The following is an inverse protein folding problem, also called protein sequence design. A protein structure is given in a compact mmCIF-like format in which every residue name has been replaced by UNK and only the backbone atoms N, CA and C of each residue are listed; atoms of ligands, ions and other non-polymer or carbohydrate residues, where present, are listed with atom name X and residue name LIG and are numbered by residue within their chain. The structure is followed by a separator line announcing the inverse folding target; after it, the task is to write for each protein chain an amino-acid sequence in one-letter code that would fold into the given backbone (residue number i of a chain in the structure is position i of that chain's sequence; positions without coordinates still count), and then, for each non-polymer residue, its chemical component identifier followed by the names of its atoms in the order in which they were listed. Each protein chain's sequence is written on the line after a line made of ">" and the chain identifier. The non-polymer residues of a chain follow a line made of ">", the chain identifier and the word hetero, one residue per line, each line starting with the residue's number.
data_IF_020469430566
#
_entry.id   IF_020469430566
#
_cell.length_a   1.000
_cell.length_b   1.000
_cell.length_c   1.000
_cell.angle_alpha   90.00
_cell.angle_beta   90.00
_cell.angle_gamma   90.00
#
_symmetry.space_group_name_H-M   'P 1'
#
loop_
_entity.id
_entity.type
_entity.pdbx_description
1 polymer ?
#
# COMPACT_ATOMS: atom_id res chain seq x y z
N UNK A 1 -72.64 1.24 -1.90
CA UNK A 1 -71.36 1.96 -1.74
C UNK A 1 -70.18 0.78 -0.84
N UNK A 2 -69.24 0.59 -2.14
CA UNK A 2 -68.41 -0.09 -1.46
C UNK A 2 -66.99 1.10 -1.10
N UNK A 3 -65.85 0.48 -0.26
CA UNK A 3 -65.28 -0.69 0.08
C UNK A 3 -64.16 0.28 1.54
N UNK A 4 -64.10 -0.42 2.25
CA UNK A 4 -63.20 -0.43 3.07
C UNK A 4 -61.79 -1.10 2.43
N UNK A 5 -60.49 -0.23 2.63
CA UNK A 5 -59.14 -0.54 2.25
C UNK A 5 -58.11 0.60 2.34
N UNK A 6 -57.52 0.96 3.49
CA UNK A 6 -56.34 1.85 3.32
C UNK A 6 -55.65 1.30 5.07
N UNK A 7 -55.63 0.26 5.23
CA UNK A 7 -54.46 0.09 6.95
C UNK A 7 -52.92 -1.42 6.15
N UNK A 8 -52.98 -1.39 5.24
CA UNK A 8 -52.06 -2.49 5.17
C UNK A 8 -50.43 -1.61 4.69
N UNK A 9 -50.90 -0.75 4.35
CA UNK A 9 -49.05 -0.08 3.83
C UNK A 9 -48.14 0.45 5.59
N UNK A 10 -48.54 0.30 6.37
CA UNK A 10 -47.91 0.65 7.39
C UNK A 10 -47.74 -0.15 8.27
N UNK A 11 -47.69 -1.49 7.96
CA UNK A 11 -47.10 -2.92 9.20
C UNK A 11 -45.94 -3.33 7.82
N UNK A 12 -45.65 -3.38 6.53
CA UNK A 12 -44.70 -3.45 5.65
C UNK A 12 -43.22 -2.95 5.87
N UNK A 13 -43.51 -1.83 6.08
CA UNK A 13 -42.06 -0.91 6.38
C UNK A 13 -41.68 -0.83 8.02
N UNK A 14 -42.38 -0.69 9.22
CA UNK A 14 -41.75 -1.31 10.20
C UNK A 14 -40.95 -2.77 10.69
N UNK A 15 -41.91 -3.51 9.14
CA UNK A 15 -41.40 -5.03 9.56
C UNK A 15 -39.44 -4.82 8.97
N UNK A 16 -39.20 -4.22 8.16
CA UNK A 16 -38.57 -4.12 7.38
C UNK A 16 -37.16 -3.27 8.06
N UNK A 17 -37.51 -2.57 8.43
CA UNK A 17 -36.50 -1.42 9.44
C UNK A 17 -36.62 -2.52 11.01
N UNK A 18 -36.64 -2.82 11.45
CA UNK A 18 -37.00 -4.09 12.59
C UNK A 18 -35.82 -5.16 12.05
N UNK A 19 -36.48 -5.79 10.54
CA UNK A 19 -35.90 -6.80 10.63
C UNK A 19 -33.73 -6.53 9.90
N UNK A 20 -33.59 -5.39 9.67
CA UNK A 20 -32.42 -4.36 9.36
C UNK A 20 -31.79 -4.36 11.03
N UNK A 21 -32.42 -4.46 11.93
CA UNK A 21 -31.88 -4.70 13.21
C UNK A 21 -31.48 -5.44 13.82
N UNK A 22 -32.17 -6.53 13.20
CA UNK A 22 -31.38 -8.12 13.97
C UNK A 22 -30.84 -8.78 13.16
N UNK A 23 -30.12 -8.10 11.94
CA UNK A 23 -29.01 -9.24 11.63
C UNK A 23 -27.86 -8.93 12.25
N UNK A 24 -27.74 -9.87 13.15
CA UNK A 24 -26.26 -10.38 13.92
C UNK A 24 -25.16 -10.40 12.79
N UNK A 25 -24.06 -9.93 13.20
CA UNK A 25 -22.99 -9.73 12.35
C UNK A 25 -22.14 -11.15 12.19
N UNK A 26 -21.76 -11.51 11.69
CA UNK A 26 -20.55 -12.56 11.02
C UNK A 26 -19.55 -12.37 12.23
N UNK A 27 -18.69 -11.41 12.08
CA UNK A 27 -18.15 -10.73 13.22
C UNK A 27 -18.66 -10.10 14.00
N UNK A 28 -18.69 -10.63 15.35
CA UNK A 28 -19.36 -9.73 16.50
C UNK A 28 -18.63 -8.46 16.73
N UNK A 29 -19.13 -7.68 17.50
CA UNK A 29 -19.01 -6.28 17.62
C UNK A 29 -17.44 -6.25 18.73
N UNK A 30 -17.47 -7.25 20.12
CA UNK A 30 -16.72 -6.87 20.87
C UNK A 30 -14.87 -7.00 19.97
N UNK A 31 -15.13 -8.87 19.06
CA UNK A 31 -14.06 -8.84 18.67
C UNK A 31 -13.73 -8.20 17.36
N UNK A 32 -14.51 -7.45 16.73
CA UNK A 32 -14.53 -6.03 15.85
C UNK A 32 -13.46 -4.81 16.42
N UNK A 33 -14.31 -4.72 17.48
CA UNK A 33 -13.67 -3.34 18.06
C UNK A 33 -12.41 -3.83 18.38
N UNK A 34 -11.83 -5.06 19.12
CA UNK A 34 -10.63 -5.58 19.75
C UNK A 34 -9.33 -5.72 18.72
N UNK A 35 -9.85 -6.17 17.61
CA UNK A 35 -9.09 -6.44 16.08
C UNK A 35 -8.94 -4.68 15.46
N UNK A 36 -9.66 -3.59 15.50
CA UNK A 36 -9.96 -1.91 14.95
C UNK A 36 -8.69 -1.94 15.90
N UNK A 37 -8.49 -2.06 17.23
CA UNK A 37 -7.96 -1.47 18.31
C UNK A 37 -6.73 -1.75 18.50
N UNK A 38 -6.26 -2.98 18.44
CA UNK A 38 -5.10 -3.48 18.37
C UNK A 38 -4.57 -3.80 17.37
N UNK A 39 -4.85 -4.49 16.19
CA UNK A 39 -4.01 -4.76 14.71
C UNK A 39 -4.25 -3.27 13.78
N UNK A 40 -5.71 -2.58 14.18
CA UNK A 40 -5.76 -1.40 13.06
C UNK A 40 -5.03 0.05 13.88
N UNK A 41 -4.92 -0.11 15.60
CA UNK A 41 -5.02 1.33 16.04
C UNK A 41 -3.51 1.24 16.46
N UNK A 42 -3.53 0.02 17.20
CA UNK A 42 -1.81 0.31 17.86
C UNK A 42 -0.87 -0.34 16.97
N UNK A 43 -0.67 -1.54 16.82
CA UNK A 43 0.10 -1.99 16.13
C UNK A 43 0.74 -1.16 14.62
N UNK A 44 -0.90 -1.19 13.73
CA UNK A 44 -0.53 -0.54 12.83
C UNK A 44 0.04 0.54 12.82
N UNK A 45 -0.30 1.81 13.53
CA UNK A 45 0.29 2.94 13.71
C UNK A 45 1.54 2.62 14.19
N UNK A 46 1.78 2.11 15.31
CA UNK A 46 3.20 1.92 15.98
C UNK A 46 4.40 1.38 14.85
N UNK A 47 3.79 0.82 13.62
CA UNK A 47 4.44 0.34 12.50
C UNK A 47 4.52 1.30 11.46
N UNK A 48 3.90 2.33 11.13
CA UNK A 48 3.86 3.23 10.92
C UNK A 48 4.85 4.39 10.81
N UNK A 49 4.53 4.76 11.98
CA UNK A 49 5.62 5.48 12.80
C UNK A 49 7.25 5.16 12.59
N UNK A 50 7.25 4.23 12.87
CA UNK A 50 8.60 3.40 12.62
C UNK A 50 9.14 3.87 11.27
N UNK A 51 8.11 3.79 10.42
CA UNK A 51 7.80 3.74 8.70
C UNK A 51 8.80 4.89 8.08
N UNK A 52 8.03 6.10 8.99
CA UNK A 52 8.21 7.54 8.83
C UNK A 52 9.22 7.80 8.83
N UNK A 53 10.36 7.29 10.49
CA UNK A 53 11.96 7.50 10.84
C UNK A 53 12.33 6.72 9.18
N UNK A 54 12.22 5.49 9.04
CA UNK A 54 12.63 4.67 8.08
C UNK A 54 13.10 4.96 6.48
N UNK A 55 11.91 5.84 6.56
CA UNK A 55 11.47 6.34 5.07
C UNK A 55 12.42 7.33 4.69
N UNK A 56 12.46 8.60 5.77
CA UNK A 56 13.32 9.20 5.81
C UNK A 56 14.69 9.28 5.99
N UNK A 57 15.55 7.73 6.52
CA UNK A 57 16.52 7.52 6.15
C UNK A 57 16.93 6.79 4.80
N UNK A 58 15.93 6.08 4.59
CA UNK A 58 16.20 5.50 2.85
C UNK A 58 16.09 7.13 1.73
N UNK A 59 15.56 8.06 2.04
CA UNK A 59 15.47 9.29 1.38
C UNK A 59 16.83 9.71 1.64
N UNK A 60 17.73 9.63 2.76
CA UNK A 60 18.82 10.83 2.83
C UNK A 60 19.62 9.82 2.30
N UNK A 61 19.85 8.45 2.46
CA UNK A 61 20.80 7.63 2.07
C UNK A 61 20.92 7.89 0.25
N UNK A 62 19.95 7.56 0.00
CA UNK A 62 19.40 7.50 -1.45
C UNK A 62 20.05 8.67 -2.31
N UNK A 63 19.35 9.38 -1.83
CA UNK A 63 19.94 11.37 -2.14
C UNK A 63 21.87 11.53 -2.05
N UNK A 64 22.10 10.81 -0.88
CA UNK A 64 23.81 10.34 -0.69
C UNK A 64 24.67 9.80 -1.89
N UNK A 65 23.52 8.86 -2.01
CA UNK A 65 24.68 7.50 -3.11
C UNK A 65 24.15 8.38 -4.86
N UNK A 66 23.39 9.36 -4.78
CA UNK A 66 23.26 9.96 -6.04
C UNK A 66 22.14 9.33 -6.89
N UNK A 67 21.09 10.15 -7.54
CA UNK A 67 20.22 9.47 -8.33
C UNK A 67 20.74 9.58 -9.57
N UNK A 68 21.49 9.27 -10.12
CA UNK A 68 21.93 9.02 -11.66
C UNK A 68 22.24 7.59 -11.85
N UNK A 69 21.61 6.68 -10.83
CA UNK A 69 21.45 5.37 -11.35
C UNK A 69 20.44 4.94 -11.08
N UNK A 70 19.45 4.54 -12.24
CA UNK A 70 18.14 3.74 -12.17
C UNK A 70 17.88 3.32 -11.02
N UNK A 71 18.95 2.55 -10.35
CA UNK A 71 17.97 1.99 -9.43
C UNK A 71 17.75 2.40 -8.16
N UNK A 72 18.94 3.24 -7.85
CA UNK A 72 18.86 4.63 -7.26
C UNK A 72 17.27 5.53 -6.94
N UNK A 73 17.14 5.65 -8.21
CA UNK A 73 16.06 7.28 -8.39
C UNK A 73 14.65 6.27 -7.99
N UNK A 74 14.57 4.64 -8.64
CA UNK A 74 14.12 4.01 -8.21
C UNK A 74 13.11 3.89 -6.83
N UNK A 75 14.42 3.46 -5.93
CA UNK A 75 14.38 3.52 -4.48
C UNK A 75 14.13 4.66 -3.86
N UNK A 76 14.52 5.79 -4.32
CA UNK A 76 14.16 7.23 -3.89
C UNK A 76 12.50 7.12 -4.13
N UNK A 77 12.60 6.99 -5.03
CA UNK A 77 10.86 7.09 -5.65
C UNK A 77 9.68 6.44 -4.52
N UNK A 78 10.44 5.05 -4.76
CA UNK A 78 9.56 3.77 -3.63
C UNK A 78 9.67 4.62 -2.05
N UNK A 79 10.61 5.21 -1.53
CA UNK A 79 10.82 5.71 -0.49
C UNK A 79 9.85 7.42 -0.10
N UNK A 80 9.95 7.77 -0.95
CA UNK A 80 8.82 8.96 -0.91
C UNK A 80 7.84 8.53 -0.77
N UNK A 81 7.09 7.59 -1.48
CA UNK A 81 5.34 6.59 -1.95
C UNK A 81 5.29 6.27 -0.65
N UNK A 82 6.52 5.62 0.46
CA UNK A 82 6.57 5.05 1.48
C UNK A 82 6.09 5.62 2.61
N UNK A 83 6.69 7.00 2.29
CA UNK A 83 6.53 7.85 3.20
C UNK A 83 5.24 8.70 3.23
N UNK A 84 4.73 8.72 2.13
CA UNK A 84 3.25 9.32 2.41
C UNK A 84 2.11 8.55 3.13
N UNK A 85 2.50 7.08 2.52
CA UNK A 85 1.83 6.03 2.97
C UNK A 85 1.54 5.38 4.23
N UNK A 86 2.95 5.70 4.67
CA UNK A 86 2.51 5.73 6.74
C UNK A 86 2.02 6.73 7.03
N UNK A 87 2.42 7.89 6.68
CA UNK A 87 1.85 9.39 7.22
C UNK A 87 0.11 9.34 7.43
N UNK A 88 0.25 8.58 6.55
CA UNK A 88 -1.59 8.40 5.85
C UNK A 88 -2.15 7.79 6.96
N UNK A 89 -1.00 6.50 7.15
CA UNK A 89 -1.76 5.23 7.79
C UNK A 89 -2.03 5.88 9.15
N UNK A 90 -0.58 6.82 9.92
CA UNK A 90 -0.90 7.53 10.89
C UNK A 90 -2.21 7.98 11.59
N UNK A 91 -2.66 9.26 10.38
CA UNK A 91 -3.51 10.13 10.13
C UNK A 91 -5.28 9.19 10.21
N UNK A 92 -5.12 7.70 9.58
CA UNK A 92 -6.11 6.88 9.32
C UNK A 92 -6.18 6.15 10.58
N UNK A 93 -5.45 5.76 11.15
CA UNK A 93 -5.48 5.18 12.64
C UNK A 93 -5.50 6.42 13.82
N UNK A 94 -5.91 7.78 13.64
CA UNK A 94 -6.61 8.62 14.69
C UNK A 94 -7.85 8.85 13.85
N UNK A 95 -8.29 8.55 12.62
CA UNK A 95 -9.40 8.33 12.31
C UNK A 95 -10.56 7.52 12.85
N UNK A 96 -9.80 6.31 12.95
CA UNK A 96 -10.70 4.98 13.80
C UNK A 96 -10.80 4.96 15.49
N UNK A 97 -10.03 6.14 15.88
CA UNK A 97 -10.00 6.02 17.17
C UNK A 97 -11.37 6.28 17.81
N UNK A 98 -12.02 5.90 18.87
CA UNK A 98 -13.24 5.71 19.45
C UNK A 98 -13.01 7.47 20.05
N UNK A 99 -11.92 8.03 20.40
CA UNK A 99 -12.21 9.48 20.95
C UNK A 99 -12.41 10.40 19.89
N UNK A 100 -12.14 10.36 18.55
CA UNK A 100 -12.09 11.41 17.53
C UNK A 100 -13.90 11.54 17.47
N UNK A 101 -14.32 12.28 17.46
CA UNK A 101 -15.63 13.12 17.16
C UNK A 101 -16.14 12.92 15.62
N UNK A 102 -14.78 13.51 14.30
CA UNK A 102 -14.26 14.07 13.40
C UNK A 102 -14.71 12.51 12.77
N UNK A 103 -15.22 11.69 12.47
CA UNK A 103 -15.32 10.21 11.55
C UNK A 103 -14.77 10.52 10.33
N UNK A 104 -15.44 11.71 9.74
CA UNK A 104 -15.40 11.97 8.25
C UNK A 104 -14.16 12.66 7.44
N UNK A 105 -12.73 13.06 8.28
CA UNK A 105 -11.72 12.80 7.96
C UNK A 105 -11.17 12.10 7.41
N UNK A 106 -11.28 10.99 7.90
CA UNK A 106 -10.96 9.18 6.51
C UNK A 106 -11.43 9.93 5.11
N UNK A 107 -12.41 10.41 4.89
CA UNK A 107 -12.35 10.89 3.35
C UNK A 107 -11.58 11.51 2.88
N UNK A 108 -10.42 12.78 3.44
CA UNK A 108 -9.67 13.49 3.25
C UNK A 108 -8.20 12.99 3.43
N UNK A 109 -8.08 11.79 4.31
CA UNK A 109 -6.90 10.71 4.16
C UNK A 109 -6.78 9.74 3.33
N UNK A 110 -7.98 8.60 3.12
CA UNK A 110 -8.20 7.80 1.88
C UNK A 110 -7.75 7.82 0.70
N UNK A 111 -7.62 9.36 -0.51
CA UNK A 111 -7.36 9.63 -1.08
C UNK A 111 -5.83 9.36 -1.59
N UNK A 112 -5.15 10.36 -0.75
CA UNK A 112 -3.92 10.56 -0.57
C UNK A 112 -3.35 9.14 -0.63
N UNK A 113 -3.55 8.30 0.69
CA UNK A 113 -3.33 6.86 1.48
C UNK A 113 -3.53 5.98 -0.19
N UNK A 114 -4.29 5.87 -1.08
CA UNK A 114 -4.70 5.02 -2.19
C UNK A 114 -3.89 4.96 -3.43
N UNK A 115 -3.73 6.49 -3.64
CA UNK A 115 -2.79 7.44 -4.53
C UNK A 115 -1.36 6.66 -4.91
N UNK A 116 -1.30 6.77 -3.18
CA UNK A 116 0.32 6.51 -2.99
C UNK A 116 0.60 5.12 -2.98
N UNK A 117 -0.45 4.23 -2.64
CA UNK A 117 0.23 2.83 -2.36
C UNK A 117 -0.19 2.08 -4.06
N UNK A 118 -1.07 2.92 -4.68
CA UNK A 118 -1.41 2.40 -6.55
C UNK A 118 0.20 3.07 -6.79
N UNK A 119 1.04 4.07 -6.52
CA UNK A 119 2.05 4.74 -7.19
C UNK A 119 3.35 3.70 -6.68
N UNK A 120 3.09 3.51 -5.07
CA UNK A 120 4.37 2.50 -4.97
C UNK A 120 4.51 0.94 -5.72
N UNK A 121 3.11 0.65 -5.53
CA UNK A 121 2.60 -1.22 -6.32
C UNK A 121 3.63 -0.67 -7.64
N UNK A 122 3.09 0.57 -8.51
CA UNK A 122 3.80 0.81 -10.09
C UNK A 122 5.47 0.79 -10.28
N UNK A 123 5.63 1.08 -8.94
CA UNK A 123 7.43 1.76 -8.95
C UNK A 123 8.06 -0.46 -8.14
N UNK A 124 7.04 -0.68 -7.86
CA UNK A 124 7.79 -2.15 -7.58
C UNK A 124 7.69 -2.84 -8.49
N UNK A 125 6.66 -2.69 -9.35
CA UNK A 125 6.54 -3.70 -10.74
C UNK A 125 8.06 -3.02 -11.57
N UNK A 126 8.02 -1.82 -11.83
CA UNK A 126 9.03 -1.44 -12.42
C UNK A 126 10.09 -1.69 -12.15
N UNK A 127 10.42 -1.68 -10.73
CA UNK A 127 11.87 -2.16 -9.74
C UNK A 127 12.21 -3.95 -10.72
N UNK A 128 10.51 -4.44 -10.30
CA UNK A 128 10.71 -6.13 -10.94
C UNK A 128 11.13 -6.42 -12.32
N UNK A 129 10.57 -5.33 -13.36
CA UNK A 129 10.82 -5.56 -14.59
C UNK A 129 12.28 -5.55 -14.79
N UNK A 130 12.84 -3.85 -14.64
CA UNK A 130 13.79 -3.74 -14.57
C UNK A 130 15.21 -4.95 -14.39
N UNK A 131 15.00 -5.34 -12.96
CA UNK A 131 15.53 -6.83 -12.75
C UNK A 131 15.85 -7.78 -13.45
N UNK A 132 14.23 -8.06 -13.82
CA UNK A 132 14.41 -9.46 -14.44
C UNK A 132 14.96 -9.27 -15.89
N UNK A 133 14.64 -8.04 -16.47
CA UNK A 133 15.36 -7.59 -18.14
C UNK A 133 17.55 -7.64 -17.56
N UNK A 134 17.47 -6.70 -16.42
CA UNK A 134 18.90 -7.05 -16.32
C UNK A 134 19.71 -8.57 -16.36
N UNK A 135 18.76 -9.43 -15.45
CA UNK A 135 19.44 -10.39 -15.29
C UNK A 135 19.54 -11.64 -16.40
N UNK A 136 18.24 -11.06 -17.40
CA UNK A 136 18.07 -12.39 -18.99
C UNK A 136 18.63 -11.73 -19.75
N UNK A 137 18.79 -10.08 -20.13
CA UNK A 137 19.38 -9.63 -20.99
C UNK A 137 20.08 -8.57 -20.78
N UNK A 138 21.28 -8.99 -20.24
CA UNK A 138 22.05 -7.91 -19.21
C UNK A 138 22.80 -6.98 -20.48
N UNK A 139 22.91 -7.47 -21.64
CA UNK A 139 23.37 -6.57 -23.21
C UNK A 139 22.02 -5.33 -23.49
N UNK A 140 21.14 -5.67 -23.29
CA UNK A 140 20.25 -4.92 -23.91
C UNK A 140 19.20 -3.91 -22.73
N UNK A 141 19.68 -4.28 -21.71
CA UNK A 141 19.56 -3.47 -20.60
C UNK A 141 19.90 -2.13 -19.58
N UNK A 142 20.89 -1.58 -20.50
CA UNK A 142 21.52 -0.61 -19.96
C UNK A 142 20.98 -0.08 -21.29
N UNK A 143 20.83 -0.38 -22.03
CA UNK A 143 20.08 0.58 -23.47
C UNK A 143 18.63 0.89 -23.22
N UNK A 144 17.57 -0.36 -22.51
CA UNK A 144 16.52 0.04 -22.40
C UNK A 144 16.32 0.28 -21.47
N UNK A 145 16.86 0.48 -19.82
CA UNK A 145 16.73 1.29 -18.91
C UNK A 145 17.59 2.65 -18.76
N UNK A 146 17.57 3.65 -19.14
CA UNK A 146 18.02 4.83 -19.32
C UNK A 146 17.48 5.66 -17.92
N UNK A 147 18.49 6.55 -17.55
CA UNK A 147 18.15 7.34 -16.72
C UNK A 147 17.18 8.39 -16.86
N UNK A 148 16.57 8.87 -18.36
CA UNK A 148 15.61 9.39 -18.69
C UNK A 148 14.66 8.88 -18.76
N UNK A 149 14.53 7.84 -19.39
CA UNK A 149 13.20 6.78 -19.44
C UNK A 149 12.51 6.31 -18.41
N UNK A 150 13.49 5.89 -17.30
CA UNK A 150 13.03 5.51 -15.91
C UNK A 150 12.24 6.86 -15.28
N UNK A 151 12.85 8.30 -15.08
CA UNK A 151 12.71 9.11 -14.96
C UNK A 151 11.09 9.41 -14.99
N UNK A 152 11.08 9.45 -16.83
CA UNK A 152 9.91 10.02 -17.30
C UNK A 152 8.42 8.73 -16.70
N UNK A 153 8.85 7.29 -17.19
CA UNK A 153 8.00 6.23 -16.43
C UNK A 153 7.48 6.75 -15.09
N UNK A 154 8.10 7.44 -14.16
CA UNK A 154 8.28 7.31 -12.31
C UNK A 154 6.72 8.78 -12.57
N UNK A 155 7.46 9.95 -13.23
CA UNK A 155 6.69 11.35 -13.04
C UNK A 155 5.02 10.58 -14.07
N UNK A 156 5.19 10.11 -15.12
CA UNK A 156 3.73 9.48 -15.36
C UNK A 156 3.07 8.72 -14.75
N UNK A 157 3.52 8.31 -13.92
CA UNK A 157 2.83 7.25 -13.20
C UNK A 157 2.66 8.04 -12.12
N UNK A 158 3.13 8.91 -11.22
CA UNK A 158 2.93 10.13 -10.22
C UNK A 158 1.83 11.05 -10.88
N UNK A 159 1.84 11.11 -12.17
CA UNK A 159 0.88 12.34 -12.73
C UNK A 159 -0.59 11.25 -12.78
N UNK A 160 -0.30 10.05 -13.30
CA UNK A 160 -1.53 8.96 -13.29
C UNK A 160 -2.48 9.48 -12.10
N UNK A 161 -1.47 8.73 -10.93
CA UNK A 161 -2.07 8.70 -9.38
C UNK A 161 -2.47 10.18 -8.95
N UNK A 162 -1.90 11.50 -9.06
CA UNK A 162 -2.37 12.43 -9.28
C UNK A 162 -4.01 12.40 -9.73
N UNK A 163 -4.17 12.29 -11.12
CA UNK A 163 -5.15 12.34 -11.49
C UNK A 163 -6.63 11.52 -10.70
N UNK A 164 -5.90 10.21 -10.44
CA UNK A 164 -6.94 9.58 -9.61
C UNK A 164 -6.95 10.55 -8.53
N UNK A 165 -6.52 10.74 -7.57
CA UNK A 165 -6.46 11.86 -6.65
C UNK A 165 -7.33 12.97 -6.52
N UNK A 166 -7.04 13.73 -7.70
CA UNK A 166 -8.32 14.75 -7.75
C UNK A 166 -9.57 14.31 -8.60
N UNK A 167 -9.64 13.36 -9.30
CA UNK A 167 -11.29 12.87 -9.30
C UNK A 167 -11.69 12.42 -8.31
N UNK A 168 -10.74 11.53 -7.40
CA UNK A 168 -11.77 11.33 -6.05
C UNK A 168 -12.09 12.20 -5.30
N UNK A 169 -11.14 13.37 -5.39
CA UNK A 169 -11.83 14.71 -4.15
C UNK A 169 -12.95 15.11 -4.89
N UNK A 170 -13.17 15.38 -6.53
CA UNK A 170 -14.31 16.16 -7.44
C UNK A 170 -15.38 15.82 -6.94
N UNK A 171 -15.62 14.37 -6.34
CA UNK A 171 -16.91 14.08 -6.34
C UNK A 171 -16.91 13.94 -5.09
N UNK A 172 -16.88 14.51 -4.01
CA UNK A 172 -16.89 14.70 -2.46
C UNK A 172 -17.06 16.26 -2.24
N UNK A 173 -18.34 15.93 -1.59
CA UNK A 173 -18.78 17.95 -0.44
C UNK A 173 -18.16 17.66 0.82
N UNK A 174 -17.35 18.65 0.99
CA UNK A 174 -17.61 18.86 2.71
C UNK A 174 -18.08 20.26 3.18
N UNK A 175 -18.80 20.36 3.77
CA UNK A 175 -19.45 20.85 4.82
C UNK A 175 -19.38 21.09 6.49
N UNK A 176 -19.27 22.64 6.62
CA UNK A 176 -19.16 22.51 8.04
C UNK A 176 -19.98 22.24 8.46
N UNK A 177 -20.64 21.44 9.53
CA UNK A 177 -21.88 21.19 9.72
C UNK A 177 -21.56 21.20 11.89
N UNK A 178 -23.51 22.00 12.42
CA UNK A 178 -22.45 22.61 13.63
C UNK A 178 -22.47 21.23 14.93
N UNK A 179 -21.59 20.97 15.57
CA UNK A 179 -20.85 19.94 16.53
C UNK A 179 -22.52 19.38 17.47
N UNK A 180 -22.50 17.77 17.00
CA UNK A 180 -23.25 17.23 17.73
C UNK A 180 -23.02 17.33 19.21
N UNK A 181 -21.98 17.76 19.87
CA UNK A 181 -21.41 17.66 20.94
C UNK A 181 -21.43 19.03 21.83
N UNK A 182 -21.40 20.19 20.35
CA UNK A 182 -21.77 21.91 20.86
C UNK A 182 -22.09 22.07 19.94
N UNK A 183 -22.72 23.38 20.00
CA UNK A 183 -23.08 24.19 19.19
C UNK A 183 -22.16 25.90 18.69
N UNK A 184 -20.92 25.55 19.20
CA UNK A 184 -19.81 26.59 19.34
C UNK A 184 -18.90 26.11 18.06
N UNK A 185 -18.93 24.85 18.13
CA UNK A 185 -17.90 23.68 17.15
C UNK A 185 -18.59 23.69 15.85
N UNK A 186 -17.91 23.38 14.78
CA UNK A 186 -18.50 23.46 13.55
C UNK A 186 -17.77 22.04 13.21
N UNK A 187 -18.03 20.58 12.74
CA UNK A 187 -17.87 19.42 12.49
C UNK A 187 -17.48 19.32 10.74
N UNK A 188 -16.57 18.89 10.29
CA UNK A 188 -16.38 18.84 9.09
C UNK A 188 -17.77 17.15 8.54
N UNK A 189 -18.13 17.35 7.92
CA UNK A 189 -19.59 16.59 7.29
C UNK A 189 -19.23 16.28 5.68
N UNK A 190 -19.28 15.07 5.57
CA UNK A 190 -19.13 14.28 4.39
C UNK A 190 -20.18 13.81 3.45
N UNK A 191 -20.52 14.47 2.26
CA UNK A 191 -21.83 14.17 1.17
C UNK A 191 -21.04 13.93 0.02
N UNK A 192 -21.51 13.01 -0.89
CA UNK A 192 -21.41 13.11 -2.14
C UNK A 192 -22.03 14.18 -2.85
N UNK A 193 -21.12 14.59 -4.47
CA UNK A 193 -22.11 15.48 -5.04
C UNK A 193 -23.40 15.21 -5.53
N UNK A 194 -23.86 15.93 -7.18
CA UNK A 194 -24.87 15.10 -7.46
C UNK A 194 -24.19 14.20 -8.22
N UNK A 195 -23.16 13.46 -8.38
CA UNK A 195 -21.91 12.14 -8.87
C UNK A 195 -22.52 11.50 -7.97
N UNK A 196 -23.15 10.25 -8.23
CA UNK A 196 -23.26 9.10 -7.50
C UNK A 196 -22.40 8.28 -6.90
N UNK A 197 -22.30 7.71 -5.94
CA UNK A 197 -21.14 6.88 -5.18
C UNK A 197 -20.61 5.52 -5.96
N UNK A 198 -21.31 5.30 -7.06
CA UNK A 198 -20.98 4.70 -8.13
C UNK A 198 -19.72 5.29 -8.87
N UNK A 199 -19.81 6.25 -9.03
CA UNK A 199 -18.43 7.51 -9.38
C UNK A 199 -17.46 6.68 -8.62
N UNK A 200 -17.41 6.94 -7.46
CA UNK A 200 -16.26 6.45 -6.86
C UNK A 200 -15.58 5.33 -6.38
N UNK A 201 -16.60 4.53 -6.91
CA UNK A 201 -16.19 2.95 -6.91
C UNK A 201 -15.69 2.65 -8.31
N UNK A 202 -15.83 3.32 -9.70
CA UNK A 202 -15.45 3.19 -10.79
C UNK A 202 -13.52 4.45 -10.81
N UNK A 203 -13.49 5.34 -9.90
CA UNK A 203 -12.29 5.91 -9.51
C UNK A 203 -11.29 5.26 -8.49
N UNK A 204 -11.61 4.14 -7.49
CA UNK A 204 -11.54 3.20 -6.96
C UNK A 204 -10.50 2.08 -7.67
N UNK A 205 -11.38 1.92 -8.61
CA UNK A 205 -11.30 0.51 -9.64
C UNK A 205 -9.89 0.90 -10.63
N UNK A 206 -10.34 2.14 -11.45
CA UNK A 206 -9.53 2.75 -11.99
C UNK A 206 -7.68 2.91 -11.87
N UNK A 207 -8.24 3.72 -10.79
CA UNK A 207 -6.82 4.45 -10.35
C UNK A 207 -6.26 3.81 -10.02
N UNK A 208 -6.67 3.01 -8.09
CA UNK A 208 -5.92 2.16 -7.48
C UNK A 208 -6.30 0.97 -7.46
N UNK A 209 -7.47 0.00 -7.89
CA UNK A 209 -7.18 -1.41 -7.49
C UNK A 209 -6.50 -2.17 -9.11
N UNK A 210 -7.45 -1.79 -9.87
CA UNK A 210 -7.25 -2.61 -11.22
C UNK A 210 -4.86 -2.68 -11.55
N UNK A 211 -4.75 -1.02 -11.49
CA UNK A 211 -3.23 -1.33 -11.60
C UNK A 211 -1.96 -1.54 -10.38
N UNK A 212 -3.03 -1.78 -9.10
CA UNK A 212 -2.47 -2.65 -8.20
C UNK A 212 -2.57 -4.38 -8.30
N UNK A 213 -3.64 -4.28 -8.79
CA UNK A 213 -3.72 -6.03 -9.59
C UNK A 213 -2.88 -6.20 -10.50
N UNK A 214 -2.62 -5.28 -11.56
CA UNK A 214 -1.88 -5.78 -12.52
C UNK A 214 -0.05 -5.39 -11.99
N UNK A 215 0.01 -4.60 -10.99
CA UNK A 215 1.42 -4.86 -10.68
C UNK A 215 1.44 -5.89 -10.29
N UNK A 216 0.84 -6.33 -9.25
CA UNK A 216 1.10 -7.39 -8.25
C UNK A 216 1.17 -8.52 -9.20
N UNK A 217 0.42 -8.94 -10.34
CA UNK A 217 1.00 -10.14 -11.03
C UNK A 217 1.99 -9.66 -11.83
N UNK A 218 2.39 -8.43 -12.36
CA UNK A 218 3.91 -8.45 -12.63
C UNK A 218 5.03 -8.91 -11.31
N UNK A 219 4.88 -8.06 -10.69
CA UNK A 219 5.93 -8.47 -9.64
C UNK A 219 5.74 -10.03 -9.18
N UNK A 220 4.85 -10.63 -8.96
CA UNK A 220 4.70 -12.10 -8.81
C UNK A 220 5.58 -12.89 -9.98
N UNK A 221 5.27 -12.78 -11.21
CA UNK A 221 5.65 -13.11 -12.29
C UNK A 221 7.09 -13.26 -12.66
N UNK A 222 7.29 -11.60 -12.36
CA UNK A 222 9.19 -10.98 -12.61
C UNK A 222 9.88 -11.71 -11.48
N UNK A 223 9.10 -12.11 -10.18
CA UNK A 223 9.85 -13.11 -9.17
C UNK A 223 9.94 -14.33 -9.28
N UNK A 224 9.02 -14.92 -9.73
CA UNK A 224 9.52 -16.33 -10.59
C UNK A 224 10.14 -16.42 -11.82
N UNK A 225 10.54 -15.52 -12.21
CA UNK A 225 11.48 -16.02 -13.18
C UNK A 225 13.18 -15.54 -12.90
N UNK A 226 13.20 -14.39 -12.30
CA UNK A 226 14.33 -13.94 -11.13
C UNK A 226 14.80 -15.57 -10.24
N UNK A 227 13.52 -16.52 -9.33
CA UNK A 227 14.59 -16.81 -8.32
C UNK A 227 14.59 -17.85 -9.85
N UNK A 228 14.10 -18.75 -10.53
CA UNK A 228 14.30 -19.75 -11.79
C UNK A 228 15.79 -19.10 -12.33
N UNK A 229 16.31 -17.88 -12.80
CA UNK A 229 17.13 -17.92 -13.32
C UNK A 229 18.13 -17.74 -12.09
N UNK A 230 18.24 -16.76 -10.76
CA UNK A 230 19.06 -17.01 -9.76
C UNK A 230 19.78 -18.82 -9.74
N UNK A 231 18.49 -19.63 -9.59
CA UNK A 231 19.18 -20.95 -9.67
C UNK A 231 19.88 -21.57 -10.16
N UNK A 232 19.43 -21.46 -11.56
CA UNK A 232 19.96 -22.01 -12.98
C UNK A 232 21.50 -20.94 -13.19
N UNK A 233 21.75 -19.84 -12.95
CA UNK A 233 22.96 -19.65 -12.58
C UNK A 233 23.87 -19.91 -11.38
N UNK A 234 23.16 -20.24 -10.09
CA UNK A 234 23.86 -20.93 -9.18
C UNK A 234 24.27 -22.51 -9.52
N UNK A 235 23.52 -23.14 -9.82
CA UNK A 235 23.90 -24.40 -10.77
C UNK A 235 24.77 -24.67 -11.55
N UNK A 236 24.71 -23.86 -12.22
CA UNK A 236 25.65 -23.99 -13.70
C UNK A 236 26.88 -23.42 -12.98
N UNK A 237 27.11 -22.60 -12.03
CA UNK A 237 28.31 -22.65 -11.33
C UNK A 237 28.84 -23.60 -10.49
N UNK A 238 28.15 -24.46 -10.13
CA UNK A 238 28.38 -25.17 -8.83
C UNK A 238 28.75 -26.83 -9.98
N UNK A 239 28.13 -26.70 -11.17
CA UNK A 239 28.84 -27.70 -11.85
C UNK A 239 30.34 -27.39 -12.65
N UNK A 240 30.63 -26.32 -12.66
CA UNK A 240 31.56 -25.64 -12.80
C UNK A 240 33.06 -25.86 -11.95
N UNK A 241 32.40 -25.08 -11.01
CA UNK A 241 33.31 -25.15 -9.89
C UNK A 241 33.69 -26.70 -8.98
N UNK A 242 32.98 -27.94 -9.26
CA UNK A 242 33.21 -29.08 -9.38
C UNK A 242 34.02 -29.29 -10.50
N UNK A 243 34.62 -28.51 -11.18
CA UNK A 243 35.29 -29.17 -12.52
C UNK A 243 36.98 -28.30 -12.22
N UNK A 244 36.90 -27.38 -11.86
CA UNK A 244 37.95 -26.19 -11.39
C UNK A 244 37.41 -26.12 -9.90
N UNK A 245 38.50 -26.56 -9.36
CA UNK A 245 38.49 -25.86 -7.72
C UNK A 245 39.25 -24.23 -7.39
N UNK A 246 37.77 -23.99 -8.02
CA UNK A 246 38.02 -22.21 -7.81
C UNK A 246 36.45 -22.22 -6.81
N UNK A 247 36.81 -21.05 -5.58
CA UNK A 247 35.94 -20.93 -4.75
C UNK A 247 35.34 -20.13 -5.04
N UNK A 248 33.72 -20.37 -4.73
CA UNK A 248 32.27 -20.11 -4.94
C UNK A 248 31.95 -18.40 -4.48
N UNK A 249 32.86 -17.77 -5.03
CA UNK A 249 32.63 -16.03 -4.59
C UNK A 249 31.47 -15.37 -5.55
N UNK A 250 30.36 -15.34 -4.29
CA UNK A 250 28.64 -14.41 -5.12
C UNK A 250 29.18 -13.33 -6.08
N UNK A 251 28.57 -13.46 -6.76
CA UNK A 251 29.03 -11.75 -7.82
C UNK A 251 28.52 -10.83 -7.04
N UNK A 252 28.56 -9.75 -7.56
CA UNK A 252 28.08 -8.75 -6.94
C UNK A 252 26.84 -8.07 -8.10
N UNK A 253 26.59 -8.38 -8.72
CA UNK A 253 24.93 -8.96 -9.63
C UNK A 253 23.69 -10.12 -8.67
N UNK A 254 24.77 -10.92 -8.26
CA UNK A 254 23.65 -12.24 -7.45
C UNK A 254 23.62 -11.48 -5.95
N UNK A 255 24.22 -10.53 -5.64
CA UNK A 255 23.42 -9.84 -4.15
C UNK A 255 22.65 -8.53 -4.83
N UNK A 256 22.43 -7.74 -5.41
CA UNK A 256 21.45 -7.18 -6.19
C UNK A 256 20.28 -7.92 -6.48
N UNK A 257 20.25 -9.08 -7.12
CA UNK A 257 19.33 -9.66 -7.64
C UNK A 257 18.33 -10.07 -6.70
N UNK A 258 19.15 -10.80 -5.29
CA UNK A 258 18.65 -11.26 -4.33
C UNK A 258 18.13 -10.34 -3.34
N UNK A 259 18.48 -8.96 -3.23
CA UNK A 259 17.71 -7.40 -2.82
C UNK A 259 16.48 -7.91 -2.98
N UNK A 260 16.30 -7.64 -4.41
CA UNK A 260 15.03 -7.43 -5.25
C UNK A 260 14.20 -8.52 -5.07
N UNK A 261 14.49 -10.48 -5.16
CA UNK A 261 13.46 -11.45 -4.95
C UNK A 261 13.27 -10.72 -3.51
N UNK A 262 13.61 -10.52 -2.31
CA UNK A 262 13.54 -10.08 -1.00
C UNK A 262 12.53 -9.04 -1.20
N UNK A 263 12.77 -7.82 -1.56
CA UNK A 263 11.85 -6.71 -1.58
C UNK A 263 10.48 -7.60 -2.07
N UNK A 264 10.57 -7.98 -3.82
CA UNK A 264 9.60 -8.36 -4.26
C UNK A 264 8.37 -9.84 -3.07
N UNK A 265 9.36 -10.39 -2.61
CA UNK A 265 8.57 -11.79 -1.78
C UNK A 265 7.86 -11.00 -0.75
N UNK A 266 8.00 -9.62 -0.19
CA UNK A 266 7.98 -9.04 0.66
C UNK A 266 6.17 -8.52 0.42
N UNK A 267 6.31 -7.82 -1.07
CA UNK A 267 5.65 -6.98 -1.31
C UNK A 267 4.06 -7.88 -1.65
N UNK A 268 4.70 -9.44 -2.24
CA UNK A 268 3.87 -10.58 -2.85
C UNK A 268 2.90 -10.64 -1.42
N UNK A 269 3.81 -11.08 -0.41
CA UNK A 269 2.96 -11.82 0.83
C UNK A 269 2.30 -10.77 1.68
N UNK A 270 2.62 -9.23 1.56
CA UNK A 270 2.26 -8.04 2.36
C UNK A 270 0.70 -7.35 1.19
N UNK A 271 0.75 -7.83 0.22
CA UNK A 271 0.03 -7.28 -0.69
C UNK A 271 -0.88 -7.70 -1.04
N UNK A 272 -0.76 -9.64 -0.75
CA UNK A 272 -1.97 -10.38 -0.91
C UNK A 272 -2.88 -10.31 -0.30
N UNK A 273 -3.20 -10.06 0.70
CA UNK A 273 -4.55 -9.78 1.73
C UNK A 273 -5.37 -8.86 0.93
N UNK A 274 -4.55 -7.70 0.52
CA UNK A 274 -5.37 -6.52 -0.24
C UNK A 274 -6.00 -6.99 -1.77
N UNK A 275 -5.55 -7.79 -2.20
CA UNK A 275 -5.53 -8.34 -3.74
C UNK A 275 -6.63 -9.37 -3.67
N UNK A 276 -6.27 -10.14 -2.49
CA UNK A 276 -7.97 -11.08 -2.47
C UNK A 276 -8.97 -10.53 -1.68
N UNK A 277 -8.83 -9.14 -1.11
CA UNK A 277 -10.04 -8.27 -0.28
C UNK A 277 -10.69 -7.90 -1.66
N UNK A 278 -9.89 -7.89 -2.59
CA UNK A 278 -10.29 -6.72 -3.99
C UNK A 278 -11.02 -7.86 -4.91
N UNK A 279 -10.60 -9.27 -5.02
CA UNK A 279 -11.14 -9.71 -6.13
C UNK A 279 -12.50 -10.06 -5.03
N UNK A 280 -12.78 -10.62 -4.34
CA UNK A 280 -13.38 -10.69 -2.94
C UNK A 280 -14.60 -10.08 -3.58
N UNK A 281 -14.55 -8.68 -3.07
CA UNK A 281 -15.09 -7.60 -3.21
C UNK A 281 -15.99 -7.29 -4.16
N UNK A 282 -15.13 -7.85 -5.23
CA UNK A 282 -15.54 -7.38 -7.11
C UNK A 282 -16.45 -8.85 -7.11
N UNK A 283 -15.86 -9.95 -6.81
CA UNK A 283 -17.09 -11.09 -7.27
C UNK A 283 -18.51 -11.44 -6.12
N UNK A 284 -17.99 -10.43 -4.74
CA UNK A 284 -19.26 -10.67 -3.72
C UNK A 284 -19.65 -9.52 -3.28
N UNK A 285 -20.73 -9.26 -4.00
CA UNK A 285 -21.72 -7.60 -3.86
C UNK A 285 -21.81 -7.39 -2.34
N UNK A 286 -21.99 -8.48 -1.33
CA UNK A 286 -22.47 -8.38 -0.17
C UNK A 286 -21.42 -8.22 0.44
N UNK A 287 -19.74 -8.41 0.40
CA UNK A 287 -18.68 -8.53 1.01
C UNK A 287 -18.58 -6.96 0.73
N UNK A 288 -19.19 -5.88 1.34
CA UNK A 288 -19.03 -4.03 1.21
C UNK A 288 -19.27 -4.08 2.69
N UNK A 289 -18.66 -2.84 3.10
CA UNK A 289 -18.96 -2.20 4.19
C UNK A 289 -19.97 -2.03 5.12
N UNK A 290 -21.19 -1.65 4.08
CA UNK A 290 -22.84 -1.49 4.15
C UNK A 290 -23.70 -2.46 4.70
N UNK A 291 -23.00 -3.77 4.23
CA UNK A 291 -23.57 -4.86 5.11
C UNK A 291 -23.78 -5.17 6.20
N UNK A 292 -25.27 -5.70 6.66
CA UNK A 292 -25.49 -5.85 8.09
C UNK A 292 -24.96 -7.15 8.15
N UNK A 293 -24.82 -8.13 7.77
CA UNK A 293 -23.95 -9.19 8.30
C UNK A 293 -22.27 -9.53 7.72
N UNK A 294 -21.88 -8.95 6.81
CA UNK A 294 -20.45 -9.23 6.34
C UNK A 294 -20.36 -7.87 6.17
N UNK A 295 -20.37 -6.45 6.83
CA UNK A 295 -19.95 -5.38 6.75
C UNK A 295 -18.80 -5.35 7.78
N UNK A 296 -19.08 -6.08 8.97
CA UNK A 296 -17.78 -6.37 10.09
C UNK A 296 -16.54 -7.13 9.94
N UNK A 297 -16.92 -8.16 9.08
CA UNK A 297 -15.82 -9.19 8.52
C UNK A 297 -15.06 -8.26 7.34
N UNK A 298 -15.77 -7.50 6.58
CA UNK A 298 -15.01 -6.50 5.25
C UNK A 298 -14.33 -5.47 5.99
N UNK A 299 -14.66 -4.83 7.29
CA UNK A 299 -13.90 -4.06 7.87
C UNK A 299 -12.47 -4.79 8.71
N UNK A 300 -12.68 -5.69 9.37
CA UNK A 300 -11.75 -6.58 10.04
C UNK A 300 -10.79 -6.89 9.02
N UNK A 301 -11.31 -7.55 7.70
CA UNK A 301 -10.21 -8.23 6.62
C UNK A 301 -9.54 -6.44 6.43
N UNK A 302 -10.08 -5.39 5.82
CA UNK A 302 -9.14 -4.50 5.48
C UNK A 302 -8.19 -3.88 6.50
N UNK A 303 -8.60 -4.17 8.06
CA UNK A 303 -7.64 -3.84 8.93
C UNK A 303 -5.95 -4.95 8.87
N UNK A 304 -6.52 -6.17 8.62
CA UNK A 304 -5.32 -7.14 7.99
C UNK A 304 -4.56 -6.48 6.91
N UNK A 305 -5.09 -6.75 6.06
CA UNK A 305 -4.76 -5.76 4.79
C UNK A 305 -4.10 -4.75 5.27
N UNK A 306 -4.24 -3.44 5.97
CA UNK A 306 -3.83 -2.19 6.23
C UNK A 306 -2.20 -2.36 6.99
N UNK A 307 -2.91 -3.59 8.16
CA UNK A 307 -1.35 -3.64 8.25
C UNK A 307 -0.43 -4.53 7.84
N UNK A 308 -0.48 -5.79 6.97
CA UNK A 308 0.40 -6.07 6.32
C UNK A 308 1.30 -4.93 5.30
N UNK A 309 0.18 -3.97 4.11
CA UNK A 309 0.61 -3.04 3.63
C UNK A 309 1.65 -1.86 4.17
N UNK A 310 1.30 -1.79 5.31
CA UNK A 310 2.03 -0.67 5.90
C UNK A 310 3.37 -1.30 6.77
N UNK A 311 3.45 -2.57 6.94
CA UNK A 311 4.72 -3.00 6.50
C UNK A 311 5.55 -3.34 5.95
N UNK A 312 4.85 -3.41 4.43
CA UNK A 312 5.75 -3.41 3.25
C UNK A 312 6.39 -2.47 2.89
N UNK A 313 5.54 -1.21 3.31
CA UNK A 313 5.89 0.38 3.55
C UNK A 313 7.23 0.87 4.79
N UNK A 314 7.07 -0.24 5.62
CA UNK A 314 7.95 0.34 6.17
C UNK A 314 9.70 -0.31 7.07
N UNK A 315 9.46 -1.38 6.36
CA UNK A 315 10.74 -2.12 6.47
C UNK A 315 11.61 -2.47 5.28
N UNK A 316 11.74 -1.61 3.79
CA UNK A 316 12.18 -1.85 3.28
C UNK A 316 13.89 -1.22 3.40
N UNK A 317 13.98 -0.14 4.48
CA UNK A 317 15.12 -0.02 5.06
C UNK A 317 16.36 -1.29 5.59
N UNK A 318 15.61 -2.17 6.35
CA UNK A 318 16.26 -3.42 6.78
C UNK A 318 16.51 -4.29 5.74
N UNK A 319 15.79 -4.42 4.35
CA UNK A 319 16.59 -4.89 3.09
C UNK A 319 17.72 -4.73 2.59
N UNK A 320 17.25 -3.10 2.26
CA UNK A 320 18.34 -2.21 1.76
C UNK A 320 20.21 -2.26 2.64
N UNK A 321 19.84 -1.97 3.70
CA UNK A 321 21.31 -2.17 4.57
C UNK A 321 21.83 -3.49 5.17
N UNK A 322 21.04 -4.52 5.23
CA UNK A 322 21.49 -6.00 4.54
C UNK A 322 22.11 -6.53 3.49
N UNK A 323 21.51 -6.08 2.24
CA UNK A 323 21.87 -6.89 1.07
C UNK A 323 22.21 -5.84 0.02
N UNK A 324 22.52 -4.09 0.40
CA UNK A 324 23.01 -3.65 -0.48
C UNK A 324 24.44 -2.41 0.39
N UNK A 325 25.29 -3.06 0.06
CA UNK A 325 26.90 -3.29 0.28
C UNK A 325 27.34 -1.61 0.34
N UNK A 326 26.74 -0.77 -0.77
CA UNK A 326 26.70 0.39 -0.77
C UNK A 326 25.63 1.21 -0.19
N UNK A 327 24.44 1.07 0.50
CA UNK A 327 23.41 1.45 1.20
C UNK A 327 24.07 1.34 2.69
N UNK A 328 24.10 0.33 2.77
CA UNK A 328 24.64 0.01 4.44
C UNK A 328 25.99 1.46 4.57
N UNK A 329 27.28 1.07 3.85
CA UNK A 329 28.48 2.22 3.94
C UNK A 329 28.21 3.30 4.08
N UNK A 330 27.25 4.01 3.44
CA UNK A 330 26.49 5.47 2.80
C UNK A 330 25.58 5.72 4.34
N UNK A 331 24.74 4.93 4.81
CA UNK A 331 24.28 4.83 6.11
C UNK A 331 25.01 4.59 7.15
N UNK A 332 25.93 4.34 7.25
CA UNK A 332 27.26 3.41 8.81
C UNK A 332 27.79 5.62 8.67
N UNK A 333 28.51 5.86 7.33
CA UNK A 333 28.53 7.17 7.12
C UNK A 333 28.11 8.22 7.26
N UNK A 334 26.79 8.38 7.39
CA UNK A 334 25.78 9.46 7.62
C UNK A 334 25.61 9.40 9.50
N UNK A 335 25.07 8.30 9.50
CA UNK A 335 24.25 8.25 10.83
C UNK A 335 25.63 7.34 12.04
N UNK A 336 26.67 7.21 11.49
CA UNK A 336 27.45 6.44 12.91
C UNK A 336 28.59 7.27 12.66
N UNK A 337 29.04 7.48 11.90
CA UNK A 337 30.51 8.30 12.37
C UNK A 337 29.98 9.78 12.27
N UNK A 338 28.65 10.54 12.40
CA UNK A 338 28.44 11.66 12.99
C UNK A 338 28.29 11.46 14.38
N UNK A 339 27.79 10.46 14.90
CA UNK A 339 27.45 10.24 16.34
C UNK A 339 28.98 9.94 17.03
N UNK A 340 29.82 9.22 16.42
CA UNK A 340 30.99 8.84 17.22
C UNK A 340 31.91 10.62 16.94
N UNK A 341 31.93 11.54 15.82
CA UNK A 341 32.48 12.86 15.99
C UNK A 341 31.92 13.94 16.58
N UNK A 342 30.52 13.31 17.36
CA UNK A 342 30.21 14.47 18.74
C UNK A 342 30.22 13.95 20.16
N UNK A 343 30.98 12.90 20.30
CA UNK A 343 31.77 12.06 21.58
C UNK A 343 33.00 12.25 21.81
N UNK A 344 33.64 12.65 20.74
CA UNK A 344 35.06 12.92 21.01
C UNK A 344 35.17 14.45 20.56
#
# INVERSE_FOLDING_TARGET
>A
MATNTDETTGSSNRSLTERVGLIKPLVDLTTFYFVSLCLGQIVTVGIAIMGVFNNIFNLIVFSRLGLNETSNLNFFALALSDLVTVSCYILLGFCYSPLVTYKDLIYLVTPPLQSSLGYGSMITALISIERCVYVTFPLKAKNIYTLRRVLFTLLVSLAYQIIGFVTYYSIMNFELVPSPLSNRSAVLKFTYTDFSAKAEIYALLVFTSVPSLIAFIIVFVSTQVLIAKLTQSATWRKSIAIKSKVDNASSKDEKVVRSVIFICTIYIVCYTPNTLLFIVSSAFPQFHVSDGYLGTLTLTTLFIANFFQTTSSSINIFVYYHMSSKFRKTFRTIFLAIWFRKIV
#
